data_IF_007236403777
#
_entry.id   IF_007236403777
#
_cell.length_a   1.000
_cell.length_b   1.000
_cell.length_c   1.000
_cell.angle_alpha   90.00
_cell.angle_beta   90.00
_cell.angle_gamma   90.00
#
_symmetry.space_group_name_H-M   'P 1'
#
loop_
_entity.id
_entity.type
_entity.pdbx_description
1 polymer ?
#
# COMPACT_ATOMS: atom_id res chain seq x y z
N UNK A 1 -32.33 -30.31 -34.01
CA UNK A 1 -31.13 -30.18 -33.26
C UNK A 1 -30.47 -28.98 -33.21
N UNK A 2 -29.68 -28.70 -32.07
CA UNK A 2 -28.71 -27.52 -31.52
C UNK A 2 -28.15 -26.31 -33.16
N UNK A 3 -27.34 -25.36 -32.77
CA UNK A 3 -27.09 -24.93 -31.58
C UNK A 3 -27.52 -23.48 -30.98
N UNK A 4 -27.75 -23.46 -29.71
CA UNK A 4 -27.59 -22.52 -28.42
C UNK A 4 -25.73 -21.84 -28.85
N UNK A 5 -25.71 -20.58 -29.45
CA UNK A 5 -24.82 -19.96 -28.92
C UNK A 5 -24.52 -19.19 -27.63
N UNK A 6 -23.82 -20.31 -26.40
CA UNK A 6 -23.23 -19.44 -25.35
C UNK A 6 -22.48 -18.68 -25.58
N UNK A 7 -22.68 -17.15 -25.64
CA UNK A 7 -21.62 -15.97 -25.56
C UNK A 7 -21.16 -15.95 -24.32
N UNK A 8 -20.03 -16.79 -24.37
CA UNK A 8 -19.87 -16.56 -23.01
C UNK A 8 -19.08 -15.02 -22.56
N UNK A 9 -19.37 -14.21 -21.18
CA UNK A 9 -18.57 -13.47 -20.70
C UNK A 9 -17.25 -13.27 -21.32
N UNK A 10 -16.57 -12.14 -21.78
CA UNK A 10 -15.51 -11.04 -21.70
C UNK A 10 -15.85 -9.87 -20.56
N UNK A 11 -15.99 -10.12 -19.75
CA UNK A 11 -15.98 -8.57 -18.85
C UNK A 11 -14.15 -8.52 -18.60
N UNK A 12 -13.37 -7.77 -19.33
CA UNK A 12 -12.73 -7.61 -19.28
C UNK A 12 -12.53 -6.11 -18.91
N UNK A 13 -12.83 -6.49 -17.22
CA UNK A 13 -12.71 -5.19 -16.29
C UNK A 13 -10.94 -4.82 -16.78
N UNK A 14 -11.07 -3.89 -17.26
CA UNK A 14 -9.58 -3.32 -16.84
C UNK A 14 -9.67 -1.68 -16.35
N UNK A 15 -9.35 -2.87 -15.10
CA UNK A 15 -9.61 -1.91 -13.18
C UNK A 15 -7.81 -2.28 -13.37
N UNK A 16 -6.91 -1.60 -13.80
CA UNK A 16 -5.71 -0.81 -12.98
C UNK A 16 -4.92 -0.21 -13.91
N UNK A 17 -5.56 1.16 -14.44
CA UNK A 17 -4.00 1.91 -14.47
C UNK A 17 -4.47 3.26 -13.19
N UNK A 18 -3.74 2.79 -12.13
CA UNK A 18 -2.97 2.86 -11.45
C UNK A 18 -1.65 3.59 -12.00
N UNK A 19 -1.73 4.35 -12.87
CA UNK A 19 -0.50 4.64 -13.33
C UNK A 19 0.56 5.41 -12.61
N UNK A 20 0.50 5.07 -11.29
CA UNK A 20 1.16 6.14 -9.93
C UNK A 20 2.95 5.34 -9.82
N UNK A 21 3.21 5.42 -11.06
CA UNK A 21 4.89 4.99 -11.05
C UNK A 21 5.79 6.47 -10.47
N UNK A 22 5.85 6.86 -9.32
CA UNK A 22 6.55 7.33 -8.70
C UNK A 22 7.81 6.07 -7.84
N UNK A 23 8.64 6.10 -8.92
CA UNK A 23 9.51 5.46 -7.90
C UNK A 23 10.91 5.78 -7.71
N UNK A 24 10.53 6.89 -7.24
CA UNK A 24 11.79 7.89 -7.19
C UNK A 24 12.19 8.50 -6.20
N UNK A 25 10.87 8.48 -5.12
CA UNK A 25 11.36 8.68 -3.92
C UNK A 25 11.50 7.21 -2.86
N UNK A 26 13.06 7.17 -1.80
CA UNK A 26 13.04 5.91 -1.08
C UNK A 26 11.83 5.93 -0.17
N UNK A 27 11.70 4.87 0.44
CA UNK A 27 10.44 4.42 1.89
C UNK A 27 10.60 5.57 2.43
N UNK A 28 11.82 5.74 3.22
CA UNK A 28 11.94 6.48 4.25
C UNK A 28 11.37 8.14 4.01
N UNK A 29 11.52 8.40 2.84
CA UNK A 29 11.10 10.09 2.18
C UNK A 29 9.60 9.78 2.28
N UNK A 30 9.01 8.68 1.65
CA UNK A 30 7.81 9.18 1.58
C UNK A 30 7.36 8.40 2.76
N UNK A 31 7.61 7.90 3.46
CA UNK A 31 6.72 7.22 5.02
C UNK A 31 7.03 8.72 5.69
N UNK A 32 8.27 9.80 6.00
CA UNK A 32 8.24 10.97 6.70
C UNK A 32 7.30 12.17 6.06
N UNK A 33 7.02 12.30 4.59
CA UNK A 33 6.22 13.20 3.77
C UNK A 33 4.08 12.57 4.36
N UNK A 34 4.16 11.67 4.40
CA UNK A 34 2.68 11.21 4.13
C UNK A 34 2.49 10.54 5.22
N UNK A 35 3.14 10.39 6.24
CA UNK A 35 2.74 10.22 7.74
C UNK A 35 3.78 10.47 8.45
N UNK A 36 3.75 12.14 8.14
CA UNK A 36 4.52 12.91 9.25
C UNK A 36 4.05 12.90 10.24
N UNK A 37 2.40 12.95 10.50
CA UNK A 37 1.84 13.53 12.25
C UNK A 37 2.10 11.60 12.87
N UNK A 38 2.47 10.73 12.17
CA UNK A 38 2.98 9.67 13.03
C UNK A 38 4.02 9.33 14.20
N UNK A 39 3.68 9.22 15.73
CA UNK A 39 4.77 9.04 16.32
C UNK A 39 5.75 8.19 15.50
N UNK A 40 7.07 8.70 16.04
CA UNK A 40 8.52 7.74 15.35
C UNK A 40 8.34 6.50 15.07
N UNK A 41 7.84 5.77 16.61
CA UNK A 41 7.58 4.43 16.96
C UNK A 41 6.24 3.74 15.69
N UNK A 42 5.28 4.84 15.26
CA UNK A 42 4.38 4.11 14.29
C UNK A 42 4.94 3.92 12.75
N UNK A 43 6.06 5.32 12.63
CA UNK A 43 6.74 5.25 11.64
C UNK A 43 7.43 4.24 11.03
N UNK A 44 8.65 3.66 12.28
CA UNK A 44 9.20 2.42 12.24
C UNK A 44 8.19 1.35 12.23
N UNK A 45 7.64 1.05 12.76
CA UNK A 45 6.48 -0.40 12.34
C UNK A 45 6.43 -0.32 11.22
N UNK A 46 5.04 0.57 10.72
CA UNK A 46 5.01 0.54 9.53
C UNK A 46 5.68 0.20 8.32
N UNK A 47 7.16 0.73 8.13
CA UNK A 47 8.99 0.30 7.65
C UNK A 47 8.88 -1.30 7.68
N UNK A 48 8.88 -1.11 9.10
CA UNK A 48 8.75 -2.67 9.52
C UNK A 48 8.25 -3.61 8.59
N UNK A 49 6.98 -3.46 8.33
CA UNK A 49 5.55 -4.23 8.07
C UNK A 49 5.94 -4.43 6.09
N UNK A 50 6.34 -3.29 5.93
CA UNK A 50 6.46 -2.91 4.24
C UNK A 50 8.28 -4.00 3.94
N UNK A 51 8.86 -4.29 4.98
CA UNK A 51 10.11 -4.49 4.42
C UNK A 51 9.43 -6.23 4.50
N UNK A 52 9.08 -6.37 5.62
CA UNK A 52 9.01 -8.08 5.92
C UNK A 52 7.99 -8.34 5.24
N UNK A 53 6.69 -7.95 4.51
CA UNK A 53 5.91 -8.41 3.81
C UNK A 53 6.41 -8.71 2.07
N UNK A 54 7.48 -7.77 1.90
CA UNK A 54 8.11 -8.15 0.80
C UNK A 54 8.98 -9.11 0.76
N UNK A 55 9.93 -9.31 1.85
CA UNK A 55 10.85 -10.38 1.94
C UNK A 55 9.96 -11.48 2.16
N UNK A 56 8.80 -12.11 2.42
CA UNK A 56 8.02 -13.32 2.34
C UNK A 56 8.03 -13.57 0.82
N UNK A 57 7.92 -12.29 0.10
CA UNK A 57 7.83 -12.83 -1.50
C UNK A 57 9.00 -12.29 -2.33
N UNK A 58 10.13 -12.09 -1.48
CA UNK A 58 11.43 -12.51 -2.15
C UNK A 58 11.98 -11.18 -2.33
N UNK A 59 11.12 -10.46 -2.04
CA UNK A 59 11.81 -8.67 -2.83
C UNK A 59 12.62 -7.71 -2.46
N UNK A 60 13.71 -7.37 -2.45
CA UNK A 60 14.62 -6.60 -1.74
C UNK A 60 14.50 -5.11 -1.35
N UNK A 61 13.25 -4.72 -2.43
CA UNK A 61 12.61 -3.44 -2.66
C UNK A 61 11.50 -2.92 -2.16
N UNK A 62 11.41 -2.34 -1.85
CA UNK A 62 9.67 -1.65 -1.55
C UNK A 62 9.67 0.04 -2.04
N UNK A 63 8.09 0.06 -2.34
CA UNK A 63 8.05 1.47 -2.04
C UNK A 63 6.78 1.52 -1.56
N UNK A 64 6.15 2.55 -0.55
CA UNK A 64 4.50 3.01 -0.64
C UNK A 64 4.17 3.14 -1.54
N UNK A 65 2.91 2.58 -1.49
CA UNK A 65 1.06 2.98 -2.42
C UNK A 65 1.22 5.04 -1.56
N UNK A 66 0.36 5.45 -2.94
CA UNK A 66 -0.06 7.14 -2.51
C UNK A 66 -1.18 6.76 -1.40
N UNK A 67 -2.65 5.58 -1.16
CA UNK A 67 -3.12 5.23 -0.90
C UNK A 67 -2.93 4.53 0.79
N UNK A 68 -1.43 4.33 0.96
CA UNK A 68 -0.96 3.78 2.37
C UNK A 68 -1.57 2.36 2.85
N UNK A 69 -2.14 1.87 1.94
CA UNK A 69 -2.48 0.60 2.35
C UNK A 69 -1.97 -0.73 1.78
N UNK A 70 -0.98 -0.44 0.68
CA UNK A 70 -0.50 -1.60 0.09
C UNK A 70 0.79 -0.73 -0.45
N UNK A 71 1.69 -1.88 -0.66
CA UNK A 71 3.00 -1.31 -0.84
C UNK A 71 3.26 -2.31 -2.16
N UNK A 72 4.37 -1.68 -2.85
CA UNK A 72 4.87 -2.43 -4.29
C UNK A 72 6.29 -2.71 -3.96
N UNK A 73 5.86 -4.63 -3.92
CA UNK A 73 7.23 -5.21 -3.63
C UNK A 73 8.21 -5.81 -4.98
N UNK A 74 9.26 -5.03 -5.17
CA UNK A 74 10.16 -5.76 -6.68
C UNK A 74 11.86 -5.76 -6.04
N UNK A 75 12.43 -6.35 -7.41
CA UNK A 75 13.63 -6.27 -7.44
C UNK A 75 14.54 -5.59 -8.25
N UNK A 76 13.68 -5.55 -9.26
CA UNK A 76 13.83 -4.53 -10.59
C UNK A 76 12.67 -4.13 -11.43
N UNK A 77 12.61 -3.34 -12.41
CA UNK A 77 11.51 -3.01 -13.40
C UNK A 77 10.46 -3.60 -14.15
N UNK A 78 10.91 -4.93 -14.21
CA UNK A 78 9.81 -6.22 -14.67
C UNK A 78 9.88 -7.29 -14.03
N UNK A 79 10.37 -6.94 -12.81
CA UNK A 79 9.98 -8.13 -11.31
C UNK A 79 9.53 -7.34 -10.40
N UNK A 80 8.27 -6.83 -10.39
CA UNK A 80 7.61 -6.38 -9.06
C UNK A 80 5.69 -6.88 -9.27
N UNK A 81 5.61 -6.38 -7.67
CA UNK A 81 4.07 -6.69 -7.14
C UNK A 81 3.27 -5.74 -6.35
N UNK A 82 2.30 -5.62 -6.61
CA UNK A 82 1.71 -4.45 -4.97
C UNK A 82 0.99 -5.85 -4.03
N UNK A 83 1.44 -5.15 -2.77
CA UNK A 83 1.02 -6.06 -2.14
C UNK A 83 -0.02 -5.53 -0.86
N UNK A 84 -0.85 -5.80 -0.30
CA UNK A 84 -1.94 -5.10 1.04
C UNK A 84 -1.41 -5.36 1.90
N UNK A 85 -1.21 -4.35 2.56
CA UNK A 85 -1.01 -3.83 4.06
C UNK A 85 -2.10 -4.89 5.05
N UNK A 86 -1.53 -5.13 5.94
CA UNK A 86 -2.18 -5.63 7.21
C UNK A 86 -3.30 -4.72 7.75
N UNK A 87 -4.53 -5.23 8.10
CA UNK A 87 -5.41 -4.32 9.03
C UNK A 87 -5.12 -3.57 10.34
N UNK A 88 -5.78 -2.31 10.36
CA UNK A 88 -5.30 -1.90 11.54
C UNK A 88 -3.67 -0.71 11.47
N UNK A 89 -3.36 -1.24 10.16
CA UNK A 89 -1.82 0.00 9.89
C UNK A 89 -2.48 1.39 9.71
N UNK A 90 -1.78 2.68 9.92
CA UNK A 90 -1.82 3.74 10.09
C UNK A 90 -2.11 4.12 8.63
N UNK A 91 -2.93 4.79 8.02
CA UNK A 91 -2.45 5.08 6.42
C UNK A 91 -2.77 6.59 6.17
N UNK A 92 -2.23 7.46 5.08
CA UNK A 92 -2.17 8.75 5.38
C UNK A 92 -1.96 9.34 6.41
N UNK A 93 -2.18 10.95 6.71
CA UNK A 93 -1.45 11.53 7.91
C UNK A 93 -2.96 12.24 8.90
N UNK A 94 -4.09 11.73 8.79
CA UNK A 94 -4.93 11.86 9.52
C UNK A 94 -5.19 11.01 10.57
N UNK A 95 -4.50 9.94 10.96
CA UNK A 95 -4.79 8.71 11.81
C UNK A 95 -6.09 7.92 11.01
N UNK A 96 -5.86 7.48 9.95
CA UNK A 96 -6.72 6.38 9.43
C UNK A 96 -5.92 5.32 9.39
N UNK A 97 -6.77 4.16 9.08
CA UNK A 97 -6.59 2.98 8.88
C UNK A 97 -6.48 2.05 7.94
N UNK A 98 -5.93 1.14 8.16
CA UNK A 98 -6.03 0.49 6.66
C UNK A 98 -7.33 -0.99 7.44
N UNK A 99 -8.44 -0.95 5.94
CA UNK A 99 -8.97 -2.18 6.03
C UNK A 99 -9.06 -2.75 4.76
N UNK A 100 -8.88 -3.59 4.34
CA UNK A 100 -9.07 -4.28 3.24
C UNK A 100 -8.38 -3.77 2.46
N UNK A 101 -7.10 -3.45 2.09
CA UNK A 101 -6.04 -2.72 1.44
C UNK A 101 -6.59 -1.13 1.35
N UNK A 102 -7.62 -0.84 1.51
CA UNK A 102 -8.65 0.53 1.48
C UNK A 102 -7.97 1.27 2.84
N UNK A 103 -7.81 2.66 2.89
CA UNK A 103 -7.26 3.60 4.12
C UNK A 103 -9.10 4.24 4.29
N UNK A 104 -9.31 3.85 5.62
CA UNK A 104 -10.26 4.44 6.18
C UNK A 104 -10.93 4.83 7.36
N UNK A 105 -11.42 5.39 7.65
CA UNK A 105 -11.71 6.79 8.68
C UNK A 105 -12.05 5.36 10.13
N UNK A 106 -11.01 5.12 10.86
CA UNK A 106 -11.28 4.30 11.95
C UNK A 106 -10.62 4.72 13.37
N UNK A 107 -10.81 4.29 14.48
CA UNK A 107 -9.44 4.77 15.85
C UNK A 107 -8.26 3.88 15.14
N UNK A 108 -7.37 4.76 15.46
CA UNK A 108 -5.88 4.65 15.17
C UNK A 108 -5.20 3.91 16.30
N UNK A 109 -4.95 2.85 16.36
CA UNK A 109 -4.32 2.46 17.90
C UNK A 109 -2.61 3.01 17.41
N UNK A 110 -2.41 3.63 16.92
CA UNK A 110 -0.89 4.91 16.76
C UNK A 110 -1.10 6.13 17.21
N UNK A 111 -0.61 6.49 18.42
CA UNK A 111 -0.47 7.74 18.70
C UNK A 111 -0.11 8.56 17.78
N UNK A 112 -0.75 9.67 17.46
CA UNK A 112 -0.52 11.10 16.36
C UNK A 112 0.20 11.77 16.90
N UNK A 113 1.73 12.43 16.58
CA UNK A 113 2.11 13.22 17.31
C UNK A 113 1.63 14.33 16.71
N UNK A 114 1.08 15.04 18.46
CA UNK A 114 0.36 16.52 17.77
C UNK A 114 1.38 17.66 17.84
N UNK A 115 2.37 17.71 18.15
CA UNK A 115 3.20 18.65 18.64
C UNK A 115 4.47 18.36 17.15
N UNK A 116 3.92 18.85 15.93
CA UNK A 116 4.42 19.54 14.75
C UNK A 116 4.91 21.34 14.81
N UNK A 117 5.71 21.44 15.29
CA UNK A 117 6.43 22.86 14.76
C UNK A 117 5.98 23.53 12.96
#
# INVERSE_FOLDING_TARGET
MKPQIFLLLVALQLSSQEHERSFDDPPTVVIENKYSRLSPGCKTEIQNQMQKVCKVHERSKSYPSLGGCAVYCYNDRTDGMRVTLRNGLPCRNDGQVCKNGKCVDAPNNCEIDYFFP
#
